data_IF_726068626068
#
_entry.id   IF_726068626068
#
_cell.length_a   1.000
_cell.length_b   1.000
_cell.length_c   1.000
_cell.angle_alpha   90.00
_cell.angle_beta   90.00
_cell.angle_gamma   90.00
#
_symmetry.space_group_name_H-M   'P 1'
#
loop_
_entity.id
_entity.type
_entity.pdbx_description
1 polymer ?
#
# COMPACT_ATOMS: atom_id res chain seq x y z
N UNK A 1 -3.76 10.48 22.09
CA UNK A 1 -4.69 10.58 20.73
C UNK A 1 -4.96 9.03 20.15
N UNK A 2 -6.08 8.93 19.39
CA UNK A 2 -6.23 7.90 18.46
C UNK A 2 -5.53 7.50 17.74
N UNK A 3 -5.14 5.84 17.49
CA UNK A 3 -4.01 5.59 16.67
C UNK A 3 -4.26 5.24 15.07
N UNK A 4 -3.56 5.56 13.90
CA UNK A 4 -3.69 5.47 12.82
C UNK A 4 -4.55 4.62 12.28
N UNK A 5 -4.48 3.14 12.87
CA UNK A 5 -5.47 2.10 12.41
C UNK A 5 -6.69 2.47 12.79
N UNK A 6 -7.59 2.76 14.29
CA UNK A 6 -8.62 3.32 14.57
C UNK A 6 -9.13 4.26 13.46
N UNK A 7 -8.72 5.31 13.50
CA UNK A 7 -8.98 6.32 11.96
C UNK A 7 -8.80 6.04 10.87
N UNK A 8 -8.41 5.30 10.59
CA UNK A 8 -8.50 4.75 9.45
C UNK A 8 -9.82 3.44 9.42
N UNK A 9 -10.36 3.01 10.30
CA UNK A 9 -11.27 2.07 10.42
C UNK A 9 -12.36 3.20 10.66
N UNK A 10 -12.37 4.14 11.43
CA UNK A 10 -13.84 5.19 11.13
C UNK A 10 -13.36 5.48 9.64
N UNK A 11 -12.68 6.33 9.10
CA UNK A 11 -12.95 6.61 7.42
C UNK A 11 -13.97 5.59 6.57
N UNK A 12 -13.60 3.98 7.00
CA UNK A 12 -13.41 2.74 6.11
C UNK A 12 -14.98 2.67 6.18
N UNK A 13 -15.69 2.88 7.48
CA UNK A 13 -17.02 3.23 8.18
C UNK A 13 -18.27 4.35 7.76
N UNK A 14 -17.24 5.33 7.04
CA UNK A 14 -17.73 7.12 6.53
C UNK A 14 -17.70 6.32 4.82
N UNK A 15 -16.73 5.65 4.49
CA UNK A 15 -16.61 5.53 3.05
C UNK A 15 -17.77 4.32 2.65
N UNK A 16 -18.15 3.20 3.98
CA UNK A 16 -19.13 2.26 3.71
C UNK A 16 -20.50 2.90 3.23
N UNK A 17 -20.69 4.16 3.99
CA UNK A 17 -21.87 4.28 4.01
C UNK A 17 -22.50 5.62 2.47
N UNK A 18 -21.74 5.71 1.87
CA UNK A 18 -21.30 6.46 0.34
C UNK A 18 -22.37 6.08 -0.89
N UNK A 19 -22.45 7.03 -1.44
CA UNK A 19 -22.96 6.57 -2.78
C UNK A 19 -21.99 6.32 -3.63
N UNK A 20 -20.54 7.38 -3.39
CA UNK A 20 -19.28 6.94 -4.31
C UNK A 20 -18.82 5.19 -4.18
N UNK A 21 -19.12 4.91 -2.74
CA UNK A 21 -18.51 3.73 -2.24
C UNK A 21 -19.77 2.32 -3.23
N UNK A 22 -20.96 1.97 -3.65
CA UNK A 22 -21.49 1.89 -4.28
C UNK A 22 -21.02 1.84 -5.70
N UNK A 23 -21.36 2.99 -6.29
CA UNK A 23 -21.16 3.25 -7.25
C UNK A 23 -19.60 2.93 -7.90
N UNK A 24 -18.57 2.89 -7.20
CA UNK A 24 -17.06 2.00 -7.37
C UNK A 24 -17.21 0.29 -7.47
N UNK A 25 -17.97 0.17 -6.07
CA UNK A 25 -18.17 -1.20 -5.93
C UNK A 25 -18.58 -1.78 -7.75
N UNK A 26 -19.85 -1.12 -8.14
CA UNK A 26 -20.76 -1.59 -9.47
C UNK A 26 -19.70 -1.98 -10.62
N UNK A 27 -18.65 -0.53 -10.06
CA UNK A 27 -17.75 -0.32 -11.67
C UNK A 27 -16.80 -1.59 -11.51
N UNK A 28 -15.98 -1.87 -10.29
CA UNK A 28 -15.05 -2.81 -9.99
C UNK A 28 -15.63 -4.56 -10.45
N UNK A 29 -17.06 -4.49 -9.91
CA UNK A 29 -17.65 -6.00 -10.28
C UNK A 29 -18.05 -6.02 -11.56
N UNK A 30 -18.21 -5.17 -12.47
CA UNK A 30 -18.68 -4.87 -14.09
C UNK A 30 -17.37 -5.09 -14.64
N UNK A 31 -16.13 -5.04 -13.93
CA UNK A 31 -14.50 -4.70 -15.36
C UNK A 31 -14.66 -6.22 -14.77
N UNK A 32 -14.39 -7.04 -13.68
CA UNK A 32 -14.49 -8.12 -13.16
C UNK A 32 -14.82 -9.38 -14.14
N UNK A 33 -16.15 -8.85 -14.36
CA UNK A 33 -17.19 -10.35 -14.75
C UNK A 33 -17.06 -9.68 -16.40
N UNK A 34 -16.97 -8.76 -16.79
CA UNK A 34 -16.86 -8.37 -18.76
C UNK A 34 -16.25 -9.53 -19.35
N UNK A 35 -16.86 -10.22 -20.48
CA UNK A 35 -16.29 -10.97 -20.93
C UNK A 35 -16.32 -10.22 -22.20
N UNK A 36 -14.90 -11.03 -22.83
CA UNK A 36 -14.69 -10.49 -24.47
C UNK A 36 -15.89 -10.84 -25.05
N UNK A 37 -16.30 -9.61 -26.20
CA UNK A 37 -17.20 -10.26 -27.52
C UNK A 37 -16.23 -11.32 -28.05
N UNK A 38 -16.47 -11.99 -28.69
CA UNK A 38 -16.29 -13.19 -29.54
C UNK A 38 -14.48 -12.92 -30.77
N UNK A 39 -13.96 -14.32 -30.77
CA UNK A 39 -12.86 -14.06 -31.35
C UNK A 39 -11.70 -12.93 -31.40
N UNK A 40 -11.86 -12.06 -29.95
CA UNK A 40 -10.26 -11.14 -29.85
C UNK A 40 -9.87 -11.76 -28.42
N UNK A 41 -8.88 -11.88 -27.96
CA UNK A 41 -8.44 -12.09 -26.96
C UNK A 41 -8.00 -11.11 -26.23
N UNK A 42 -9.41 -10.46 -25.77
CA UNK A 42 -9.57 -9.41 -24.92
C UNK A 42 -8.83 -9.62 -23.58
N UNK A 43 -8.25 -9.01 -23.30
CA UNK A 43 -7.08 -9.48 -21.60
C UNK A 43 -8.12 -8.08 -20.60
N UNK A 44 -8.47 -8.79 -20.08
CA UNK A 44 -9.62 -7.42 -18.85
C UNK A 44 -9.03 -6.08 -18.32
N UNK A 45 -9.59 -5.32 -18.35
CA UNK A 45 -8.60 -3.90 -17.97
C UNK A 45 -8.66 -4.28 -16.53
N UNK A 46 -9.49 -4.94 -15.50
CA UNK A 46 -9.02 -5.58 -14.02
C UNK A 46 -8.40 -6.12 -13.87
N UNK A 47 -7.35 -7.09 -14.85
CA UNK A 47 -6.83 -7.92 -14.59
C UNK A 47 -4.94 -6.71 -14.71
N UNK A 48 -5.33 -6.33 -15.54
CA UNK A 48 -4.07 -5.47 -16.17
C UNK A 48 -3.88 -4.30 -15.09
N UNK A 49 -5.14 -3.42 -13.99
CA UNK A 49 -4.82 -2.58 -13.59
C UNK A 49 -4.81 -2.95 -12.35
N UNK A 50 -5.01 -4.14 -11.70
CA UNK A 50 -4.61 -4.78 -10.52
C UNK A 50 -3.04 -5.06 -10.30
N UNK A 51 -2.62 -5.63 -11.60
CA UNK A 51 -1.10 -5.74 -11.51
C UNK A 51 -0.02 -4.38 -11.69
N UNK A 52 -0.83 -3.66 -11.63
CA UNK A 52 -0.04 -2.04 -11.56
C UNK A 52 0.53 -1.95 -10.29
N UNK A 53 -0.26 -2.69 -9.30
CA UNK A 53 -0.53 -2.50 -8.14
C UNK A 53 -0.58 -0.59 -7.20
N UNK A 54 -1.18 0.02 -7.90
CA UNK A 54 -1.78 1.20 -7.54
C UNK A 54 -2.97 1.51 -7.11
N UNK A 55 -3.81 0.89 -6.72
CA UNK A 55 -5.21 1.01 -6.63
C UNK A 55 -6.20 1.23 -7.88
N UNK A 56 -6.77 2.28 -7.68
CA UNK A 56 -7.99 3.06 -8.56
C UNK A 56 -6.60 3.55 -9.80
N UNK A 57 -5.54 4.46 -9.61
CA UNK A 57 -4.43 4.88 -10.47
C UNK A 57 -3.92 3.59 -11.37
N UNK A 58 -4.05 2.31 -10.86
CA UNK A 58 -4.09 1.24 -12.04
C UNK A 58 -5.20 1.19 -13.39
N UNK A 59 -6.30 1.69 -13.06
CA UNK A 59 -7.44 1.20 -13.77
C UNK A 59 -7.55 2.74 -14.89
N UNK A 60 -7.25 3.87 -13.88
CA UNK A 60 -6.80 4.35 -14.98
C UNK A 60 -5.49 5.14 -15.83
N UNK A 61 -4.38 4.30 -15.41
CA UNK A 61 -2.92 4.45 -15.91
C UNK A 61 -4.05 3.80 -17.38
N UNK A 62 -3.97 1.96 -17.13
CA UNK A 62 -4.31 1.49 -17.89
C UNK A 62 -5.62 2.06 -19.06
N UNK A 63 -6.32 2.73 -19.19
CA UNK A 63 -7.40 3.55 -19.67
C UNK A 63 -6.65 4.26 -20.43
N UNK A 64 -5.77 5.17 -20.26
CA UNK A 64 -5.44 6.45 -20.75
C UNK A 64 -4.21 6.05 -21.44
N UNK A 65 -3.64 4.86 -21.12
CA UNK A 65 -2.56 4.45 -21.36
C UNK A 65 -2.47 2.93 -23.05
N UNK A 66 -3.49 2.82 -23.08
CA UNK A 66 -4.28 1.60 -23.66
C UNK A 66 -3.91 1.66 -25.12
N UNK A 67 -3.76 2.71 -25.74
CA UNK A 67 -3.04 2.23 -27.06
C UNK A 67 -1.65 1.91 -27.13
N UNK A 68 -0.99 2.68 -26.19
CA UNK A 68 0.70 2.50 -25.90
C UNK A 68 0.62 0.54 -25.72
N UNK A 69 -0.15 0.00 -24.72
CA UNK A 69 -0.34 -1.31 -24.36
C UNK A 69 -0.38 -2.27 -25.89
N UNK A 70 -1.85 -2.00 -26.42
CA UNK A 70 -1.83 -2.51 -27.69
C UNK A 70 -1.11 -2.46 -28.55
N UNK A 71 -0.85 -1.23 -28.98
CA UNK A 71 0.80 -0.98 -30.08
C UNK A 71 1.50 -1.84 -29.80
N UNK A 72 2.06 -2.19 -28.71
CA UNK A 72 3.18 -3.11 -28.19
C UNK A 72 3.01 -4.75 -28.24
N UNK A 73 1.66 -4.96 -28.37
CA UNK A 73 1.08 -6.58 -28.04
C UNK A 73 -0.07 -6.72 -28.66
N UNK A 74 0.04 -6.33 -30.05
CA UNK A 74 -1.08 -6.49 -31.24
C UNK A 74 -2.15 -7.25 -31.43
N UNK A 75 -1.92 -8.51 -30.16
CA UNK A 75 -3.07 -9.32 -30.12
C UNK A 75 -3.71 -9.08 -29.22
N UNK A 76 -3.70 -8.74 -28.31
CA UNK A 76 -4.58 -8.14 -27.41
C UNK A 76 -5.14 -6.86 -27.25
N UNK A 77 -6.60 -6.59 -27.01
CA UNK A 77 -7.82 -5.44 -27.19
C UNK A 77 -7.86 -5.12 -25.22
N UNK A 78 -7.76 -4.08 -25.12
CA UNK A 78 -8.16 -3.26 -23.84
C UNK A 78 -9.78 -2.63 -23.79
N UNK A 79 -10.61 -3.52 -23.10
CA UNK A 79 -11.35 -2.60 -23.30
C UNK A 79 -11.26 -1.20 -22.31
N UNK A 80 -12.25 0.08 -23.09
CA UNK A 80 -12.15 1.47 -22.72
C UNK A 80 -13.35 1.25 -21.29
N UNK A 81 -13.01 2.92 -20.49
CA UNK A 81 -14.20 2.77 -19.03
C UNK A 81 -14.87 4.05 -19.92
N UNK A 82 -16.15 3.66 -19.34
CA UNK A 82 -17.15 4.71 -19.67
C UNK A 82 -17.17 6.12 -19.09
N UNK A 83 -17.28 7.32 -19.49
CA UNK A 83 -17.27 8.27 -18.79
C UNK A 83 -17.91 8.23 -17.44
N UNK A 84 -18.69 7.55 -16.93
CA UNK A 84 -19.75 7.72 -15.71
C UNK A 84 -18.33 6.09 -14.83
N UNK A 85 -17.73 5.51 -15.40
CA UNK A 85 -16.69 4.35 -14.79
C UNK A 85 -15.43 5.59 -14.76
N UNK A 86 -15.21 6.33 -15.41
CA UNK A 86 -14.15 7.03 -15.77
C UNK A 86 -14.40 8.05 -14.16
N UNK A 87 -15.19 8.62 -14.36
CA UNK A 87 -15.82 9.89 -13.39
C UNK A 87 -16.09 9.06 -11.69
N UNK A 88 -16.26 7.76 -11.47
CA UNK A 88 -16.33 6.91 -10.23
C UNK A 88 -15.10 6.81 -9.34
N UNK A 89 -13.89 6.22 -10.69
CA UNK A 89 -12.48 5.69 -9.95
C UNK A 89 -11.95 6.98 -10.18
N UNK A 90 -11.93 7.84 -10.71
CA UNK A 90 -11.22 9.04 -10.59
C UNK A 90 -11.69 10.26 -9.41
N UNK A 91 -12.81 10.03 -9.17
CA UNK A 91 -13.19 10.31 -7.62
C UNK A 91 -13.13 9.66 -6.72
N UNK A 92 -13.04 8.07 -6.58
CA UNK A 92 -12.22 7.36 -5.73
C UNK A 92 -10.85 7.93 -5.37
N UNK A 93 -10.11 7.41 -6.76
CA UNK A 93 -8.58 7.81 -6.43
C UNK A 93 -7.98 9.05 -6.13
N UNK A 94 -9.23 10.28 -6.52
CA UNK A 94 -8.38 12.20 -5.80
C UNK A 94 -8.83 11.75 -4.46
N UNK A 95 -9.76 11.10 -3.55
CA UNK A 95 -10.02 10.97 -2.35
C UNK A 95 -8.61 10.07 -1.97
N UNK A 96 -8.17 8.77 -2.17
CA UNK A 96 -7.19 8.54 -2.00
C UNK A 96 -5.86 9.50 -2.05
N UNK A 97 -5.94 10.18 -2.99
CA UNK A 97 -4.57 10.81 -3.04
C UNK A 97 -4.52 12.06 -2.34
N UNK A 98 -5.48 12.52 -1.75
CA UNK A 98 -5.88 13.64 -0.68
C UNK A 98 -5.31 13.52 0.84
N UNK A 99 -5.25 11.90 1.18
CA UNK A 99 -4.65 11.59 2.17
C UNK A 99 -2.88 12.18 1.78
N UNK A 100 -2.32 11.15 0.52
CA UNK A 100 -1.43 11.61 -0.09
C UNK A 100 -0.68 13.29 0.73
N UNK A 101 -1.82 14.35 -0.22
CA UNK A 101 -1.40 15.27 -0.05
C UNK A 101 -1.15 16.08 0.62
N UNK A 102 -2.19 15.52 2.13
CA UNK A 102 -2.28 16.49 3.61
C UNK A 102 -0.93 16.02 4.25
N UNK A 103 -0.93 14.70 3.91
CA UNK A 103 0.73 13.97 4.55
C UNK A 103 1.84 14.67 4.26
N UNK A 104 1.57 14.64 2.95
CA UNK A 104 3.22 15.39 2.39
C UNK A 104 3.11 16.84 2.15
N UNK A 105 2.18 17.72 2.29
CA UNK A 105 1.88 18.89 2.37
C UNK A 105 2.94 19.03 3.85
N UNK A 106 2.20 18.50 4.41
CA UNK A 106 2.36 18.90 6.64
C UNK A 106 4.03 18.21 7.13
N UNK A 107 4.53 16.90 6.60
CA UNK A 107 5.98 16.23 6.68
C UNK A 107 6.54 17.30 6.02
N UNK A 108 6.74 17.58 4.83
CA UNK A 108 7.61 18.24 3.68
C UNK A 108 7.14 19.65 4.07
N UNK A 109 6.89 20.25 5.17
CA UNK A 109 6.31 21.74 5.33
C UNK A 109 7.72 22.37 4.98
N UNK A 110 7.90 23.69 3.76
CA UNK A 110 8.83 24.33 3.41
C UNK A 110 9.98 23.71 2.55
N UNK A 111 9.66 22.55 2.11
CA UNK A 111 10.56 21.66 1.07
C UNK A 111 9.60 20.74 0.00
N UNK A 112 8.48 21.58 -0.90
CA UNK A 112 7.67 21.03 -1.38
C UNK A 112 7.92 19.85 -2.47
N UNK A 113 9.45 20.21 -3.08
CA UNK A 113 9.89 20.09 -3.56
C UNK A 113 10.50 18.28 -3.56
N UNK A 114 10.46 18.40 -1.61
CA UNK A 114 10.26 16.59 -1.35
C UNK A 114 9.15 15.93 -1.31
N UNK A 115 8.15 16.84 -0.99
CA UNK A 115 6.87 15.90 -0.89
C UNK A 115 6.39 14.73 -1.60
N UNK A 116 6.80 15.35 -3.05
CA UNK A 116 6.00 14.24 -4.56
C UNK A 116 7.06 12.72 -3.86
N UNK A 117 8.06 13.35 -2.94
CA UNK A 117 8.83 11.55 -2.93
C UNK A 117 7.97 10.35 -2.37
N UNK A 118 7.30 10.66 -1.10
CA UNK A 118 6.43 10.21 -0.07
C UNK A 118 5.23 9.63 -0.68
N UNK A 119 5.00 9.93 -2.36
CA UNK A 119 3.87 9.71 -3.30
C UNK A 119 4.15 8.27 -3.25
N UNK A 120 3.43 7.20 -2.59
CA UNK A 120 2.99 5.69 -3.56
C UNK A 120 2.94 6.34 -5.10
N UNK A 121 2.08 7.14 -5.53
CA UNK A 121 1.89 7.40 -6.93
C UNK A 121 3.21 8.80 -7.84
N UNK A 122 4.15 8.53 -7.01
CA UNK A 122 5.69 9.16 -7.87
C UNK A 122 5.08 9.00 -9.36
N UNK A 123 5.44 10.52 -9.67
CA UNK A 123 5.76 9.95 -11.38
C UNK A 123 4.08 10.07 -12.29
N UNK A 124 3.09 9.80 -11.94
CA UNK A 124 1.53 9.67 -12.44
C UNK A 124 1.04 10.84 -12.68
N UNK A 125 0.56 10.53 -13.61
CA UNK A 125 0.12 12.09 -14.49
C UNK A 125 -1.10 12.05 -14.09
N UNK A 126 -1.42 13.73 -13.73
CA UNK A 126 -2.48 14.60 -12.69
C UNK A 126 -3.93 14.33 -13.93
N UNK A 127 -3.26 14.26 -15.29
CA UNK A 127 -4.58 14.67 -16.04
C UNK A 127 -5.48 13.20 -16.09
N UNK A 128 -5.09 11.65 -15.85
CA UNK A 128 -5.66 10.67 -15.55
C UNK A 128 -6.64 10.66 -14.60
N UNK A 129 -7.15 11.83 -13.60
CA UNK A 129 -8.52 11.80 -13.10
C UNK A 129 -9.03 13.40 -13.02
N UNK A 130 -8.50 13.76 -13.74
CA UNK A 130 -9.10 15.35 -14.55
C UNK A 130 -10.38 15.40 -13.88
N UNK A 131 -11.39 14.08 -14.68
CA UNK A 131 -13.01 13.41 -14.56
C UNK A 131 -13.38 13.92 -12.87
N UNK A 132 -12.16 13.69 -12.19
CA UNK A 132 -13.12 13.71 -10.52
C UNK A 132 -13.83 14.36 -10.47
N UNK A 133 -14.94 14.38 -9.82
CA UNK A 133 -15.78 14.98 -9.10
C UNK A 133 -15.76 15.68 -7.54
N UNK A 134 -15.99 16.73 -7.41
CA UNK A 134 -16.09 17.24 -5.64
C UNK A 134 -16.56 16.05 -5.33
N UNK A 135 -15.82 16.19 -3.55
CA UNK A 135 -15.79 15.33 -2.47
C UNK A 135 -16.95 15.65 -1.57
N UNK A 136 -18.05 14.85 -1.03
CA UNK A 136 -18.35 15.56 -0.29
C UNK A 136 -17.22 16.16 0.92
N UNK A 137 -18.34 16.95 2.15
CA UNK A 137 -17.77 17.34 3.48
C UNK A 137 -17.09 17.30 4.10
N UNK A 138 -18.06 15.61 4.66
CA UNK A 138 -17.91 14.53 5.88
C UNK A 138 -16.81 13.64 5.33
N UNK A 139 -16.53 13.12 4.18
CA UNK A 139 -15.35 12.88 3.36
C UNK A 139 -13.91 13.51 3.79
N UNK A 140 -14.45 14.84 3.55
CA UNK A 140 -13.13 15.50 3.05
C UNK A 140 -12.63 15.44 4.17
N UNK A 141 -13.23 15.71 5.75
CA UNK A 141 -12.90 15.99 7.00
C UNK A 141 -12.60 14.24 7.06
N UNK A 142 -12.88 13.32 7.18
CA UNK A 142 -12.58 12.50 7.99
C UNK A 142 -11.05 11.53 7.14
N UNK A 143 -10.80 12.03 5.74
CA UNK A 143 -9.92 11.92 5.00
C UNK A 143 -8.57 12.84 5.80
N UNK A 144 -8.86 14.09 6.31
CA UNK A 144 -7.83 15.44 6.84
C UNK A 144 -7.53 14.16 8.20
N UNK A 145 -8.24 14.17 8.78
CA UNK A 145 -8.29 13.71 10.54
C UNK A 145 -7.19 12.21 10.69
N UNK A 146 -7.59 11.45 9.01
CA UNK A 146 -6.76 10.39 8.79
C UNK A 146 -5.03 11.06 8.57
N UNK A 147 -5.00 11.91 7.86
CA UNK A 147 -3.63 12.42 7.45
C UNK A 147 -3.23 12.94 8.95
N UNK A 148 -4.19 13.54 9.45
CA UNK A 148 -3.04 14.21 10.81
C UNK A 148 -2.60 12.94 11.27
N UNK A 149 -3.97 11.81 11.52
CA UNK A 149 -3.28 10.94 12.67
C UNK A 149 -1.78 10.47 11.93
N UNK A 150 -1.50 10.21 10.59
CA UNK A 150 -0.22 9.36 10.09
C UNK A 150 0.85 10.91 10.46
N UNK A 151 0.46 12.18 10.13
CA UNK A 151 1.62 13.07 10.63
C UNK A 151 1.82 13.17 11.90
N UNK A 152 1.14 12.93 12.97
CA UNK A 152 1.54 12.90 14.42
C UNK A 152 2.13 11.17 15.12
N UNK A 153 2.08 10.57 13.89
CA UNK A 153 2.68 9.17 13.95
C UNK A 153 4.37 9.44 13.89
N UNK A 154 5.27 8.11 14.14
CA UNK A 154 6.20 8.40 14.53
C UNK A 154 7.29 8.31 13.15
N UNK A 155 6.39 7.63 11.65
CA UNK A 155 7.72 7.78 10.36
C UNK A 155 7.43 9.11 10.37
N UNK A 156 6.50 9.82 9.84
CA UNK A 156 6.35 11.38 9.86
C UNK A 156 7.23 11.97 10.66
N UNK A 157 6.91 12.25 12.17
CA UNK A 157 8.19 12.34 12.76
C UNK A 157 9.62 12.52 12.20
N UNK A 158 9.51 11.87 12.38
CA UNK A 158 10.77 11.21 11.79
C UNK A 158 11.65 12.10 10.70
N UNK A 159 10.48 11.77 9.79
CA UNK A 159 10.96 12.51 7.99
C UNK A 159 11.18 14.17 8.26
N UNK A 160 9.88 14.89 9.19
CA UNK A 160 9.95 16.10 9.39
C UNK A 160 11.09 16.41 9.86
N UNK A 161 11.81 15.90 10.34
CA UNK A 161 12.57 16.45 11.53
C UNK A 161 14.13 15.90 10.25
N UNK A 162 14.01 14.98 9.64
CA UNK A 162 15.26 14.85 8.77
C UNK A 162 15.54 15.80 7.88
N UNK A 163 14.52 16.37 7.51
CA UNK A 163 14.23 17.38 5.96
C UNK A 163 14.52 18.73 6.65
N UNK A 164 14.15 19.07 8.03
CA UNK A 164 14.97 20.27 8.01
C UNK A 164 16.54 20.40 8.29
N UNK A 165 17.36 18.97 8.33
CA UNK A 165 18.72 19.09 8.37
C UNK A 165 19.51 18.49 6.74
N UNK A 166 18.84 18.23 5.78
CA UNK A 166 19.04 17.91 4.36
C UNK A 166 18.97 19.51 3.45
N UNK A 167 20.05 19.30 2.89
CA UNK A 167 20.69 20.68 1.71
C UNK A 167 19.14 21.29 0.96
N UNK A 168 19.21 22.61 0.91
CA UNK A 168 17.74 23.06 0.59
C UNK A 168 17.81 22.99 -0.81
N UNK A 169 18.66 22.81 -1.79
CA UNK A 169 18.09 22.60 -2.78
C UNK A 169 18.47 21.47 -3.61
N UNK A 170 17.79 20.49 -4.12
CA UNK A 170 17.82 19.24 -4.28
C UNK A 170 17.11 19.52 -6.13
N UNK A 171 18.41 18.87 -7.14
CA UNK A 171 17.86 18.79 -8.22
C UNK A 171 17.21 17.66 -8.96
N UNK A 172 16.08 17.79 -9.92
CA UNK A 172 15.13 16.83 -10.38
C UNK A 172 15.26 15.15 -10.34
N UNK A 173 16.99 15.15 -10.97
CA UNK A 173 17.51 13.48 -10.91
C UNK A 173 18.19 13.20 -9.67
N UNK A 174 18.06 14.03 -8.39
CA UNK A 174 18.23 13.78 -7.09
C UNK A 174 16.97 13.30 -6.35
N UNK A 175 15.62 13.81 -6.89
CA UNK A 175 14.94 13.26 -6.00
C UNK A 175 14.39 11.93 -6.83
N UNK A 176 14.94 11.89 -8.17
CA UNK A 176 14.32 10.26 -8.97
C UNK A 176 15.05 9.56 -8.21
N UNK A 177 16.52 9.73 -7.65
CA UNK A 177 17.26 8.96 -7.26
C UNK A 177 17.08 8.09 -5.90
N UNK A 178 16.50 9.13 -5.24
CA UNK A 178 15.73 9.01 -3.69
C UNK A 178 14.43 8.11 -3.62
N UNK A 179 13.47 8.31 -4.85
CA UNK A 179 12.40 7.49 -4.80
C UNK A 179 12.77 5.62 -5.21
N UNK A 180 13.65 5.78 -6.77
CA UNK A 180 14.62 4.57 -6.98
C UNK A 180 15.05 3.77 -5.79
N UNK A 181 15.58 4.68 -4.72
CA UNK A 181 16.49 3.86 -4.20
C UNK A 181 15.69 3.39 -3.11
N UNK A 182 14.75 4.48 -2.30
CA UNK A 182 13.44 3.74 -1.67
C UNK A 182 12.61 2.39 -2.41
N UNK A 183 11.93 2.65 -3.22
CA UNK A 183 11.91 1.23 -4.20
C UNK A 183 12.42 0.33 -4.17
N UNK A 184 13.71 0.40 -4.44
CA UNK A 184 14.79 -0.78 -4.07
C UNK A 184 14.87 -1.56 -3.21
N UNK A 185 15.30 -0.71 -1.82
CA UNK A 185 15.13 -0.96 -0.58
C UNK A 185 13.79 -1.78 -0.36
N UNK A 186 12.32 -1.25 -0.93
CA UNK A 186 11.49 -1.95 -0.66
C UNK A 186 11.69 -3.25 -0.95
N UNK A 187 11.76 -3.53 -2.36
CA UNK A 187 11.86 -4.59 -3.64
C UNK A 187 12.54 -5.90 -2.86
N UNK A 188 14.09 -5.19 -2.09
CA UNK A 188 14.60 -6.25 -1.35
C UNK A 188 14.07 -6.57 -0.18
N UNK A 189 13.64 -6.02 0.44
CA UNK A 189 12.82 -6.81 1.39
C UNK A 189 11.71 -7.55 0.92
N UNK A 190 10.91 -7.39 0.47
CA UNK A 190 10.03 -8.25 -0.28
C UNK A 190 10.63 -9.48 -0.78
N UNK A 191 11.59 -9.41 -1.37
CA UNK A 191 12.58 -11.08 -2.29
C UNK A 191 13.41 -11.56 -0.82
N UNK A 192 13.49 -10.45 0.18
CA UNK A 192 14.27 -11.86 1.07
C UNK A 192 13.12 -12.57 1.74
N UNK A 193 11.71 -12.02 1.87
CA UNK A 193 10.60 -12.91 2.13
C UNK A 193 10.15 -12.26 3.68
N UNK A 194 9.46 -13.08 4.50
CA UNK A 194 8.73 -12.74 6.02
C UNK A 194 9.46 -13.32 6.84
N UNK A 195 9.93 -14.04 6.86
CA UNK A 195 10.86 -14.56 7.69
C UNK A 195 12.51 -14.23 7.46
N UNK A 196 13.05 -13.25 6.79
CA UNK A 196 14.47 -13.14 6.40
C UNK A 196 14.10 -11.60 6.22
N UNK A 197 15.66 -10.78 6.18
CA UNK A 197 15.82 -9.44 5.83
C UNK A 197 16.87 -9.06 5.04
N UNK A 198 17.16 -8.06 4.29
CA UNK A 198 18.21 -7.76 3.26
C UNK A 198 19.35 -8.02 4.15
N UNK A 199 20.66 -8.61 3.57
CA UNK A 199 21.62 -8.63 4.01
C UNK A 199 22.50 -7.65 4.74
N UNK A 200 22.32 -6.68 3.92
CA UNK A 200 22.95 -5.44 3.90
C UNK A 200 22.13 -4.41 4.85
N UNK A 201 20.85 -4.55 5.41
CA UNK A 201 19.75 -3.69 5.78
C UNK A 201 20.12 -3.68 7.31
N UNK A 202 20.91 -4.22 8.09
CA UNK A 202 21.53 -4.33 8.75
C UNK A 202 22.90 -3.46 9.33
N UNK A 203 23.72 -3.56 8.62
CA UNK A 203 24.71 -2.97 8.63
C UNK A 203 24.23 -1.25 8.09
N UNK A 204 23.38 -0.97 6.96
CA UNK A 204 23.05 0.12 7.16
C UNK A 204 22.23 1.10 7.88
N UNK A 205 21.37 0.06 8.99
CA UNK A 205 20.83 0.63 10.12
C UNK A 205 21.56 0.74 11.09
N UNK A 206 22.41 0.15 10.81
CA UNK A 206 23.98 0.50 12.06
C UNK A 206 25.00 1.81 11.80
N UNK A 207 24.97 2.11 10.27
CA UNK A 207 25.38 3.27 9.93
C UNK A 207 24.49 4.32 9.92
N UNK A 208 23.11 4.54 9.74
CA UNK A 208 22.23 5.17 10.45
C UNK A 208 22.12 5.42 11.77
N UNK A 209 22.81 4.95 12.65
CA UNK A 209 23.53 5.43 14.07
C UNK A 209 24.29 6.29 13.80
N UNK A 210 25.49 6.78 13.05
CA UNK A 210 25.86 7.83 13.33
C UNK A 210 25.20 9.44 12.64
N UNK A 211 25.63 10.12 13.25
CA UNK A 211 25.40 11.40 13.12
C UNK A 211 26.50 12.58 11.97
N UNK A 212 26.92 11.34 11.13
CA UNK A 212 27.53 12.34 9.98
C UNK A 212 26.46 12.46 8.69
N UNK A 213 26.25 13.00 7.90
CA UNK A 213 25.57 13.17 6.34
C UNK A 213 25.28 11.78 6.23
N UNK A 214 25.98 10.64 6.03
CA UNK A 214 25.67 9.20 5.91
C UNK A 214 23.99 8.75 6.37
N UNK A 215 24.13 8.88 7.93
CA UNK A 215 23.35 8.49 9.10
C UNK A 215 22.43 9.25 8.67
N UNK A 216 22.58 10.51 8.77
CA UNK A 216 21.10 11.79 8.14
C UNK A 216 20.56 10.93 6.57
N UNK A 217 21.31 10.87 5.91
CA UNK A 217 20.26 10.17 4.42
C UNK A 217 19.50 8.75 4.33
N UNK A 218 20.23 7.81 6.10
CA UNK A 218 19.77 6.91 6.01
C UNK A 218 18.98 6.80 6.40
N UNK A 219 18.52 7.90 7.96
CA UNK A 219 17.29 8.27 8.84
C UNK A 219 16.22 8.62 7.92
N UNK A 220 16.48 9.85 7.26
CA UNK A 220 15.68 9.96 5.77
C UNK A 220 14.62 8.98 4.94
N UNK A 221 15.72 8.09 4.75
CA UNK A 221 15.70 7.13 3.81
C UNK A 221 14.70 6.10 3.91
N UNK A 222 14.97 5.58 5.83
CA UNK A 222 14.12 4.58 6.33
C UNK A 222 12.58 5.24 6.59
N UNK A 223 12.88 6.56 7.48
CA UNK A 223 11.81 7.05 7.70
C UNK A 223 10.64 7.39 6.27
N UNK A 224 11.20 7.59 5.51
CA UNK A 224 10.27 7.67 4.19
C UNK A 224 10.14 6.37 3.74
N UNK A 225 10.74 5.55 3.75
CA UNK A 225 10.36 4.19 3.40
C UNK A 225 9.05 3.70 4.40
N UNK A 226 9.36 3.57 5.96
CA UNK A 226 8.32 3.61 6.55
C UNK A 226 7.19 4.43 6.29
N UNK A 227 7.60 5.85 6.37
CA UNK A 227 5.86 6.72 6.07
C UNK A 227 5.33 6.47 4.61
N UNK A 228 5.81 5.81 3.66
CA UNK A 228 5.24 5.57 3.03
C UNK A 228 4.20 4.54 2.80
N UNK A 229 5.19 3.35 3.02
CA UNK A 229 4.45 1.61 3.76
C UNK A 229 3.25 2.43 4.69
N UNK A 230 3.27 2.91 5.62
CA UNK A 230 2.10 3.56 6.13
C UNK A 230 0.87 4.05 5.22
N UNK A 231 1.36 5.17 4.75
CA UNK A 231 0.33 6.01 3.59
C UNK A 231 -0.03 4.47 2.87
N UNK A 232 0.59 3.40 1.75
CA UNK A 232 0.29 2.25 1.26
C UNK A 232 -0.74 1.83 1.87
N UNK A 233 -0.39 1.22 3.25
CA UNK A 233 -1.51 -0.11 3.82
C UNK A 233 -2.64 1.10 3.74
N UNK A 234 -2.77 2.26 4.55
CA UNK A 234 -3.86 3.06 4.64
C UNK A 234 -4.93 3.39 3.20
N UNK A 235 -4.34 3.54 2.09
CA UNK A 235 -4.65 3.61 1.05
C UNK A 235 -5.49 2.37 0.77
N UNK A 236 -4.50 1.16 0.93
CA UNK A 236 -5.24 -0.42 0.67
C UNK A 236 -6.34 -0.02 1.54
N UNK A 237 -6.11 -0.65 2.79
CA UNK A 237 -7.24 -0.34 3.61
C UNK A 237 -9.28 0.24 3.10
N UNK A 238 -8.47 1.07 2.70
CA UNK A 238 -9.71 2.18 1.66
C UNK A 238 -10.47 1.69 0.82
N UNK A 239 -9.34 1.32 -0.59
CA UNK A 239 -9.27 0.74 -1.65
C UNK A 239 -10.23 -0.47 -0.85
N UNK A 240 -10.00 -1.51 -0.39
CA UNK A 240 -10.77 -2.53 0.20
C UNK A 240 -11.79 -2.34 0.48
N UNK A 241 -12.10 -1.53 1.29
CA UNK A 241 -13.49 -0.97 1.40
C UNK A 241 -14.56 -0.50 0.39
N UNK A 242 -14.06 -0.04 -0.90
CA UNK A 242 -14.76 0.35 -2.16
C UNK A 242 -14.37 -0.88 -2.77
N UNK A 243 -14.19 -2.05 -2.98
CA UNK A 243 -13.72 -2.88 -4.02
C UNK A 243 -14.51 -4.28 -3.11
N UNK A 244 -14.62 -4.38 -2.03
CA UNK A 244 -14.88 -5.87 -1.26
C UNK A 244 -16.13 -5.24 -0.28
N UNK A 245 -16.78 -6.64 0.14
CA UNK A 245 -18.17 -6.17 1.03
C UNK A 245 -17.58 -6.28 2.52
N UNK A 246 -16.61 -7.25 3.23
CA UNK A 246 -15.85 -7.33 3.88
C UNK A 246 -13.93 -7.60 3.55
N UNK A 247 -12.64 -7.32 4.47
CA UNK A 247 -11.84 -7.84 4.97
C UNK A 247 -11.55 -9.27 4.56
N UNK A 248 -11.05 -9.60 3.40
CA UNK A 248 -10.72 -10.87 3.89
C UNK A 248 -9.99 -11.51 5.23
N UNK A 249 -10.44 -12.53 5.78
CA UNK A 249 -9.91 -13.21 7.32
C UNK A 249 -9.43 -15.07 6.77
N UNK A 250 -8.38 -14.85 7.71
CA UNK A 250 -8.07 -16.25 7.56
C UNK A 250 -8.52 -16.70 9.09
N UNK A 251 -9.10 -17.74 9.25
CA UNK A 251 -9.64 -17.72 10.83
C UNK A 251 -9.37 -19.63 11.08
N UNK A 252 -9.58 -19.97 12.27
CA UNK A 252 -9.27 -21.14 12.86
C UNK A 252 -9.93 -22.21 11.52
N UNK A 253 -10.81 -22.16 11.09
CA UNK A 253 -12.07 -23.02 10.20
C UNK A 253 -10.70 -23.97 9.21
N UNK A 254 -10.76 -22.53 8.39
CA UNK A 254 -9.49 -22.55 7.55
C UNK A 254 -7.96 -22.61 7.53
N UNK A 255 -7.71 -22.24 8.41
CA UNK A 255 -6.34 -22.59 8.68
C UNK A 255 -5.44 -23.54 9.30
N UNK A 256 -4.60 -24.30 8.46
CA UNK A 256 -3.84 -25.67 8.52
C UNK A 256 -2.99 -25.21 9.65
N UNK A 257 -1.83 -24.08 9.70
CA UNK A 257 -0.53 -23.92 10.36
C UNK A 257 -0.16 -22.43 10.37
N UNK A 258 -0.16 -22.18 11.04
CA UNK A 258 0.71 -20.88 11.52
C UNK A 258 2.34 -20.99 11.71
N UNK A 259 3.28 -20.55 10.87
CA UNK A 259 4.56 -20.44 11.46
C UNK A 259 5.27 -18.82 11.80
N UNK A 260 4.89 -18.61 12.94
CA UNK A 260 5.69 -17.00 13.38
C UNK A 260 6.90 -17.24 13.66
N UNK A 261 7.52 -16.27 12.24
CA UNK A 261 8.59 -16.30 12.24
C UNK A 261 9.29 -14.91 12.74
N UNK A 262 9.90 -14.72 13.90
CA UNK A 262 9.76 -14.10 14.66
C UNK A 262 10.43 -12.07 14.43
N UNK A 263 10.01 -11.26 15.00
CA UNK A 263 10.69 -9.65 14.41
C UNK A 263 12.20 -9.88 14.00
N UNK A 264 12.12 -9.52 12.18
CA UNK A 264 13.62 -9.36 11.42
C UNK A 264 13.90 -7.68 12.38
N UNK A 265 14.98 -7.23 11.67
CA UNK A 265 14.77 -5.79 11.73
C UNK A 265 13.93 -5.01 11.07
N UNK A 266 13.38 -5.85 9.97
CA UNK A 266 12.30 -5.21 8.96
C UNK A 266 10.87 -5.01 9.86
N UNK A 267 10.48 -6.14 10.55
CA UNK A 267 9.23 -6.28 11.77
C UNK A 267 8.88 -7.66 11.46
N UNK A 268 7.86 -8.00 12.36
CA UNK A 268 7.14 -9.36 12.39
C UNK A 268 6.52 -9.98 11.06
N UNK A 269 6.63 -11.25 10.80
CA UNK A 269 6.57 -11.55 10.00
C UNK A 269 5.55 -13.10 10.53
N UNK A 270 4.80 -13.54 9.67
CA UNK A 270 4.14 -14.66 9.53
C UNK A 270 3.54 -15.87 7.95
N UNK A 271 3.68 -17.09 8.12
CA UNK A 271 3.65 -17.91 6.94
C UNK A 271 2.37 -18.55 7.93
N UNK A 272 1.27 -18.46 7.01
CA UNK A 272 -0.05 -19.04 7.26
C UNK A 272 -0.27 -19.83 6.00
N UNK A 273 -0.63 -21.27 6.55
CA UNK A 273 -1.15 -22.00 5.67
C UNK A 273 -2.63 -22.72 5.84
N UNK A 274 -3.04 -22.28 4.60
CA UNK A 274 -5.14 -22.28 4.96
C UNK A 274 -5.03 -23.36 3.53
N UNK A 275 -6.38 -23.93 4.26
CA UNK A 275 -7.39 -23.84 3.12
C UNK A 275 -8.13 -23.62 2.39
N UNK A 276 -8.14 -23.80 0.72
CA UNK A 276 -8.37 -22.31 -0.12
C UNK A 276 -10.06 -22.64 0.31
N UNK A 277 -10.18 -21.25 0.43
CA UNK A 277 -11.86 -20.53 0.36
C UNK A 277 -12.05 -19.38 -0.55
N UNK A 278 -13.51 -19.41 -0.75
CA UNK A 278 -14.04 -18.49 -1.90
C UNK A 278 -14.08 -16.75 -1.02
N UNK A 279 -13.63 -17.05 0.41
CA UNK A 279 -13.02 -15.82 0.95
C UNK A 279 -11.89 -15.63 0.70
N UNK A 280 -10.82 -16.51 0.79
CA UNK A 280 -9.10 -16.11 0.69
C UNK A 280 -8.37 -16.68 -0.44
N UNK A 281 -8.99 -16.68 -1.43
CA UNK A 281 -8.71 -17.57 -2.65
C UNK A 281 -8.93 -16.18 -3.91
N UNK A 282 -7.64 -15.81 -4.54
CA UNK A 282 -7.19 -14.61 -4.91
C UNK A 282 -7.41 -13.44 -4.35
N UNK A 283 -6.88 -13.36 -3.22
CA UNK A 283 -6.15 -12.39 -2.51
C UNK A 283 -4.77 -12.11 -3.27
N UNK A 284 -4.79 -10.80 -3.90
CA UNK A 284 -3.53 -10.22 -4.53
C UNK A 284 -2.25 -9.83 -3.26
N UNK A 285 -1.07 -9.61 -3.85
CA UNK A 285 -0.18 -9.16 -2.84
C UNK A 285 -0.35 -7.63 -2.64
N UNK A 286 -0.05 -7.07 -1.22
CA UNK A 286 -0.33 -6.01 -1.52
C UNK A 286 -1.38 -5.88 -0.27
N UNK A 287 -2.57 -6.67 -0.66
CA UNK A 287 -3.73 -6.34 0.14
C UNK A 287 -3.78 -6.78 1.59
N UNK A 288 -4.57 -6.19 2.33
CA UNK A 288 -4.47 -6.18 3.97
C UNK A 288 -5.62 -7.05 4.15
N UNK A 289 -5.28 -8.34 5.13
CA UNK A 289 -6.15 -9.70 5.76
C UNK A 289 -5.89 -9.30 7.46
N UNK A 290 -7.33 -10.04 8.11
CA UNK A 290 -6.99 -10.31 9.31
C UNK A 290 -6.74 -12.09 9.57
N UNK A 291 -5.97 -11.93 10.34
CA UNK A 291 -5.69 -13.32 10.93
C UNK A 291 -6.29 -13.57 12.19
N UNK A 292 -7.39 -14.77 12.48
CA UNK A 292 -7.88 -14.86 13.60
C UNK A 292 -7.45 -16.29 14.07
N UNK A 293 -6.35 -16.59 14.64
CA UNK A 293 -5.72 -17.75 15.46
C UNK A 293 -5.09 -17.88 16.62
N UNK A 294 -5.69 -18.68 17.43
CA UNK A 294 -5.25 -18.78 19.08
C UNK A 294 -3.78 -18.25 19.55
N UNK A 295 -2.99 -19.14 19.15
CA UNK A 295 -1.58 -18.86 19.04
C UNK A 295 -0.73 -17.78 18.55
N UNK A 296 -1.62 -16.78 17.40
CA UNK A 296 -0.74 -15.56 16.77
C UNK A 296 -1.74 -14.52 18.05
N UNK A 297 -1.10 -13.54 18.32
CA UNK A 297 -1.96 -12.43 18.70
C UNK A 297 -3.25 -12.39 18.15
N UNK A 298 -3.99 -12.37 19.11
CA UNK A 298 -5.71 -12.81 18.36
C UNK A 298 -5.83 -11.42 17.63
N UNK A 299 -6.29 -11.79 16.48
CA UNK A 299 -6.64 -10.87 15.43
C UNK A 299 -5.61 -9.57 15.05
N UNK A 300 -4.31 -10.33 14.42
CA UNK A 300 -3.18 -9.81 13.73
C UNK A 300 -3.71 -9.48 12.67
N UNK A 301 -3.62 -8.03 12.54
CA UNK A 301 -3.98 -7.39 10.82
C UNK A 301 -2.36 -7.59 10.28
N UNK A 302 -2.62 -7.77 8.45
CA UNK A 302 -1.36 -8.29 7.89
C UNK A 302 -2.07 -8.00 6.76
N UNK A 303 -0.31 -7.33 6.24
CA UNK A 303 0.00 -6.85 4.74
C UNK A 303 0.07 -7.91 3.71
N UNK A 304 -0.40 -9.04 2.72
CA UNK A 304 0.33 -9.90 1.98
C UNK A 304 0.90 -9.62 1.20
N UNK A 305 2.39 -10.23 1.44
CA UNK A 305 3.83 -9.91 0.91
C UNK A 305 4.21 -10.78 -0.86
N UNK A 306 3.63 -12.04 -0.35
CA UNK A 306 3.37 -13.07 -1.07
C UNK A 306 2.20 -14.35 -1.00
N UNK A 307 1.80 -14.85 -2.15
CA UNK A 307 0.45 -15.98 -1.97
C UNK A 307 0.81 -17.24 -2.92
N UNK A 308 0.79 -18.33 -2.56
CA UNK A 308 1.65 -19.83 -3.29
C UNK A 308 0.17 -20.38 -3.36
N UNK A 309 -0.27 -21.27 -4.07
CA UNK A 309 -1.11 -22.17 -3.86
C UNK A 309 -0.48 -23.16 -4.47
N UNK A 310 -0.73 -24.16 -3.55
CA UNK A 310 0.04 -25.66 -4.24
C UNK A 310 -1.18 -26.99 -4.02
N UNK A 311 -1.04 -28.00 -4.45
CA UNK A 311 -2.00 -29.13 -4.79
C UNK A 311 -1.57 -30.42 -4.02
N UNK A 312 -1.80 -30.75 -2.55
CA UNK A 312 -1.17 -31.84 -2.38
C UNK A 312 -2.64 -33.42 -2.31
N UNK A 313 -2.13 -34.34 -3.01
CA UNK A 313 -2.81 -35.58 -3.17
C UNK A 313 -3.83 -35.65 -1.50
N UNK A 314 -3.03 -35.16 -0.64
CA UNK A 314 -3.74 -35.67 0.45
C UNK A 314 -4.27 -34.98 1.38
N UNK A 315 -3.80 -33.20 1.50
CA UNK A 315 -4.85 -32.26 1.56
C UNK A 315 -5.52 -31.26 0.69
N UNK A 316 -5.49 -31.42 -0.72
CA UNK A 316 -6.38 -30.83 -1.61
C UNK A 316 -5.35 -29.55 -1.22
N UNK A 317 -6.11 -28.38 -2.02
CA UNK A 317 -5.25 -27.67 -2.44
C UNK A 317 -5.52 -26.38 -0.85
N UNK A 318 -3.47 -26.41 -1.02
CA UNK A 318 -3.19 -25.54 0.23
C UNK A 318 -2.95 -24.29 -0.08
N UNK A 319 -3.45 -23.23 0.33
CA UNK A 319 -2.87 -21.82 -0.07
C UNK A 319 -1.56 -21.31 1.00
N UNK A 320 -0.33 -20.98 0.93
CA UNK A 320 0.38 -20.05 1.90
C UNK A 320 0.54 -18.97 1.45
N UNK A 321 -0.28 -18.02 2.49
CA UNK A 321 0.54 -16.90 2.59
C UNK A 321 1.58 -16.28 3.19
N UNK A 322 2.08 -15.92 2.82
CA UNK A 322 3.56 -14.85 3.42
C UNK A 322 2.87 -13.31 3.70
N UNK A 323 3.07 -13.04 5.25
CA UNK A 323 2.31 -12.08 6.03
C UNK A 323 3.14 -11.28 6.61
N UNK A 324 3.42 -9.86 6.28
CA UNK A 324 4.16 -8.88 7.05
C UNK A 324 3.00 -8.29 8.42
N UNK A 325 3.20 -8.38 9.32
CA UNK A 325 1.86 -8.24 10.56
C UNK A 325 2.31 -6.47 10.78
N UNK A 326 1.08 -6.08 10.71
CA UNK A 326 0.56 -4.13 10.46
C UNK A 326 0.24 -4.03 12.33
N UNK A 327 1.25 -3.17 12.48
CA UNK A 327 0.91 -2.26 14.18
C UNK A 327 0.01 -1.22 14.35
N UNK A 328 -0.28 -0.82 15.43
CA UNK A 328 -1.43 0.22 15.23
C UNK A 328 -1.36 1.17 14.49
N UNK A 329 -0.30 2.05 13.99
CA UNK A 329 0.33 2.53 13.15
C UNK A 329 -0.20 2.55 11.65
N UNK A 330 -0.40 0.80 11.24
CA UNK A 330 -0.94 0.36 10.02
C UNK A 330 0.30 0.32 9.47
N UNK A 331 1.77 0.10 10.26
CA UNK A 331 3.16 -0.03 9.48
C UNK A 331 3.60 -1.00 9.38
N UNK A 332 3.98 -1.71 8.19
CA UNK A 332 4.68 -2.97 8.06
C UNK A 332 6.18 -3.15 8.69
N UNK A 333 6.59 -2.11 8.79
CA UNK A 333 8.52 -1.82 8.85
C UNK A 333 8.52 -1.88 10.41
N UNK A 334 8.21 -1.67 11.29
CA UNK A 334 8.22 -1.26 12.68
C UNK A 334 9.41 -1.38 13.31
N UNK A 335 9.90 -2.81 12.82
CA UNK A 335 11.93 -2.94 13.17
C UNK A 335 12.29 -2.41 12.53
N UNK A 336 12.50 -1.59 11.80
CA UNK A 336 13.41 -0.80 11.37
C UNK A 336 12.71 1.06 11.72
N UNK A 337 11.74 1.35 12.46
CA UNK A 337 11.13 2.26 12.88
C UNK A 337 11.81 2.15 14.39
N UNK A 338 11.56 1.24 15.05
CA UNK A 338 12.20 0.95 16.20
C UNK A 338 13.85 0.98 16.46
N UNK A 339 14.42 0.88 15.26
CA UNK A 339 16.12 0.66 15.22
C UNK A 339 16.25 2.14 15.21
N UNK A 340 15.69 2.97 14.71
CA UNK A 340 15.64 4.00 14.45
C UNK A 340 15.33 5.27 15.31
N UNK A 341 14.34 4.74 15.92
CA UNK A 341 14.20 5.71 17.34
C UNK A 341 14.84 4.88 17.99
N UNK A 342 15.75 3.97 18.52
CA UNK A 342 16.76 4.00 19.53
C UNK A 342 18.24 4.67 19.37
N UNK A 343 18.76 4.91 18.32
CA UNK A 343 19.55 5.58 17.85
C UNK A 343 19.21 7.40 18.05
N UNK A 344 18.13 8.15 18.03
CA UNK A 344 17.54 9.20 18.67
C UNK A 344 17.55 9.31 20.41
N UNK A 345 16.96 8.34 21.30
CA UNK A 345 16.88 8.18 22.48
C UNK A 345 18.50 7.97 23.09
N UNK A 346 19.24 7.93 22.61
CA UNK A 346 20.87 7.79 22.76
C UNK A 346 21.85 8.98 23.45
N UNK A 347 20.60 9.75 23.18
CA UNK A 347 20.88 11.75 23.68
C UNK A 347 19.81 12.42 24.09
#
# INVERSE_FOLDING_TARGET
MSSVKTVAFQVCDIVKGTELRNGVFDVLKQLETASPPDNVATVPLSYMAQRRYKQFLGYLEVHFQRQVFMEAHTDIRIPGLSDGQLGALATAHKLLNWIVKNVASDVFRGRLDLASTVSPYYGADPNWWAAARPLDQSLRDAIRELAEAIVQDVPAKIVARSVADLPRTMFVGELDLIVRTINGVEMNIGKAGVDDAPSDLRDTVERGRKRDAEGLVTLFSFGELCLRAQIKTALQLLYQQFATSKLAALSEKNIIDVTYDGSTVVGPGLIVKAQASAEVMGVPAGDVIVVEHKDSRPHAFASVEAFNMSLDSQTGGVDTFNLRVLDDSLEPYSGLVASILRVQRRN
#
